data_IF_527191173218
#
_entry.id   IF_527191173218
#
_cell.length_a   1.000
_cell.length_b   1.000
_cell.length_c   1.000
_cell.angle_alpha   90.00
_cell.angle_beta   90.00
_cell.angle_gamma   90.00
#
_symmetry.space_group_name_H-M   'P 1'
#
loop_
_entity.id
_entity.type
_entity.pdbx_description
1 polymer ?
#
# COMPACT_ATOMS: atom_id res chain seq x y z
N UNK A 1 -32.52 -56.27 -23.02
CA UNK A 1 -32.90 -54.79 -22.86
C UNK A 1 -32.53 -53.94 -21.58
N UNK A 2 -31.87 -54.96 -20.48
CA UNK A 2 -31.08 -54.55 -19.30
C UNK A 2 -29.53 -54.01 -19.41
N UNK A 3 -29.05 -54.53 -19.89
CA UNK A 3 -27.49 -54.28 -20.30
C UNK A 3 -27.59 -53.36 -21.43
N UNK A 4 -28.28 -52.29 -21.86
CA UNK A 4 -28.36 -51.60 -22.64
C UNK A 4 -28.18 -50.31 -21.49
N UNK A 5 -29.28 -49.99 -20.70
CA UNK A 5 -29.43 -48.77 -19.92
C UNK A 5 -28.17 -49.26 -19.19
N UNK A 6 -28.14 -49.90 -18.79
CA UNK A 6 -26.67 -49.64 -17.50
C UNK A 6 -25.18 -49.42 -18.26
N UNK A 7 -25.11 -49.68 -20.10
CA UNK A 7 -24.01 -48.98 -20.12
C UNK A 7 -24.19 -47.14 -20.65
N UNK A 8 -25.53 -47.39 -20.59
CA UNK A 8 -25.82 -45.75 -20.87
C UNK A 8 -25.39 -45.00 -19.51
N UNK A 9 -25.83 -45.78 -18.35
CA UNK A 9 -26.34 -45.14 -17.15
C UNK A 9 -24.83 -44.70 -16.42
N UNK A 10 -23.65 -45.93 -17.07
CA UNK A 10 -22.04 -45.47 -16.81
C UNK A 10 -21.37 -44.40 -17.92
N UNK A 11 -22.23 -44.42 -19.13
CA UNK A 11 -21.22 -42.91 -19.90
C UNK A 11 -21.95 -41.94 -19.55
N UNK A 12 -22.72 -41.40 -18.92
CA UNK A 12 -23.44 -40.26 -18.64
C UNK A 12 -22.79 -39.35 -17.71
N UNK A 13 -21.96 -39.54 -16.01
CA UNK A 13 -21.15 -38.93 -15.58
C UNK A 13 -19.72 -38.85 -16.13
N UNK A 14 -19.30 -39.59 -17.03
CA UNK A 14 -18.06 -39.31 -18.09
C UNK A 14 -18.48 -38.32 -19.09
N UNK A 15 -19.27 -37.91 -19.55
CA UNK A 15 -20.02 -37.16 -20.38
C UNK A 15 -20.25 -35.68 -19.95
N UNK A 16 -20.27 -35.60 -18.42
CA UNK A 16 -20.70 -33.99 -17.99
C UNK A 16 -19.65 -33.91 -17.27
N UNK A 17 -18.28 -34.74 -16.79
CA UNK A 17 -16.96 -34.59 -16.32
C UNK A 17 -16.19 -33.83 -17.41
N UNK A 18 -16.65 -34.10 -19.26
CA UNK A 18 -16.19 -33.68 -19.89
C UNK A 18 -16.22 -32.08 -20.63
N UNK A 19 -17.53 -31.42 -19.71
CA UNK A 19 -17.93 -30.65 -20.27
C UNK A 19 -16.78 -29.39 -19.43
N UNK A 20 -16.00 -28.74 -20.37
CA UNK A 20 -15.01 -27.71 -19.43
C UNK A 20 -15.95 -27.03 -18.63
N UNK A 21 -15.64 -27.30 -17.30
CA UNK A 21 -16.34 -26.19 -16.34
C UNK A 21 -15.52 -24.89 -16.45
N UNK A 22 -16.65 -23.96 -17.31
CA UNK A 22 -15.90 -22.30 -17.29
C UNK A 22 -16.66 -22.09 -15.68
N UNK A 23 -15.96 -22.49 -14.85
CA UNK A 23 -15.80 -22.01 -13.60
C UNK A 23 -14.30 -20.95 -13.42
N UNK A 24 -14.27 -19.75 -14.52
CA UNK A 24 -13.41 -19.09 -14.39
C UNK A 24 -13.57 -17.95 -14.94
N UNK A 25 -12.89 -16.79 -14.49
CA UNK A 25 -13.11 -15.29 -15.37
C UNK A 25 -14.54 -14.46 -15.55
N UNK A 26 -15.17 -14.62 -14.21
CA UNK A 26 -16.02 -13.52 -14.10
C UNK A 26 -15.08 -12.38 -13.35
N UNK A 27 -13.95 -12.33 -13.37
CA UNK A 27 -13.14 -11.15 -12.37
C UNK A 27 -13.19 -10.14 -13.48
N UNK A 28 -14.12 -8.79 -14.04
CA UNK A 28 -13.71 -8.20 -14.06
C UNK A 28 -13.05 -7.43 -13.21
N UNK A 29 -11.84 -7.12 -13.34
CA UNK A 29 -11.01 -6.80 -12.88
C UNK A 29 -10.89 -5.23 -13.26
N UNK A 30 -11.89 -4.26 -12.85
CA UNK A 30 -12.25 -2.61 -12.84
C UNK A 30 -10.94 -2.27 -12.51
N UNK A 31 -9.96 -1.96 -13.14
CA UNK A 31 -8.75 -0.78 -12.78
C UNK A 31 -9.69 0.41 -12.26
N UNK A 32 -9.76 0.78 -11.45
CA UNK A 32 -10.44 2.16 -11.34
C UNK A 32 -8.62 2.99 -11.81
N UNK A 33 -8.99 3.92 -13.25
CA UNK A 33 -7.56 4.38 -13.22
C UNK A 33 -7.68 6.00 -12.53
N UNK A 34 -7.25 5.65 -11.40
CA UNK A 34 -7.25 6.69 -10.13
C UNK A 34 -5.69 7.84 -11.38
N UNK A 35 -6.12 8.91 -11.64
CA UNK A 35 -5.33 9.98 -12.16
C UNK A 35 -4.64 10.35 -11.14
N UNK A 36 -3.54 9.60 -10.44
CA UNK A 36 -2.49 10.51 -9.82
C UNK A 36 -2.53 11.77 -10.66
N UNK A 37 -3.15 12.89 -9.88
CA UNK A 37 -2.50 13.93 -10.31
C UNK A 37 -0.83 14.08 -9.96
N UNK A 38 0.27 13.94 -10.64
CA UNK A 38 1.34 14.23 -10.56
C UNK A 38 1.72 15.38 -9.93
N UNK A 39 1.18 15.13 -8.62
CA UNK A 39 1.67 16.40 -7.71
C UNK A 39 3.02 16.58 -8.08
N UNK A 40 3.48 17.50 -8.75
CA UNK A 40 5.60 17.39 -8.78
C UNK A 40 5.41 18.74 -7.33
N UNK A 41 5.47 18.00 -6.21
CA UNK A 41 5.77 18.53 -5.10
C UNK A 41 6.87 19.05 -5.45
N UNK A 42 7.65 20.08 -5.59
CA UNK A 42 8.69 20.86 -5.99
C UNK A 42 9.19 20.70 -4.17
N UNK A 43 10.56 19.82 -4.12
CA UNK A 43 10.81 19.48 -2.69
C UNK A 43 11.00 20.48 -2.10
N UNK A 44 10.50 20.85 -1.24
CA UNK A 44 10.45 21.65 -0.53
C UNK A 44 11.73 21.63 0.45
N UNK A 45 13.02 22.43 0.30
CA UNK A 45 14.14 22.00 1.52
C UNK A 45 13.52 21.85 2.56
N UNK A 46 14.18 20.62 3.44
CA UNK A 46 13.75 19.95 4.65
C UNK A 46 14.91 21.38 5.44
N UNK A 47 14.43 21.96 6.19
CA UNK A 47 14.70 22.79 7.05
C UNK A 47 15.00 22.16 8.55
N UNK A 48 16.40 21.43 8.27
CA UNK A 48 16.71 21.08 9.64
C UNK A 48 16.84 21.60 10.86
N UNK A 49 15.89 21.99 11.89
CA UNK A 49 15.75 22.70 13.11
C UNK A 49 16.39 21.85 14.34
N UNK A 50 17.41 22.67 15.12
CA UNK A 50 18.34 21.71 16.63
C UNK A 50 17.60 22.35 17.74
N UNK A 51 16.87 21.60 18.14
CA UNK A 51 16.49 22.97 19.67
C UNK A 51 17.56 22.91 20.46
N UNK A 52 17.89 23.81 21.18
CA UNK A 52 19.47 24.52 21.90
C UNK A 52 18.47 24.86 23.41
N UNK A 53 18.63 24.05 24.18
CA UNK A 53 17.90 24.15 25.63
C UNK A 53 18.33 25.17 26.15
N UNK A 54 17.86 26.03 27.65
CA UNK A 54 17.84 27.15 27.65
C UNK A 54 19.24 26.47 28.97
N UNK A 55 20.61 27.82 29.09
CA UNK A 55 21.64 27.25 29.70
C UNK A 55 22.31 29.02 30.10
N UNK A 56 22.79 28.30 31.14
CA UNK A 56 23.73 29.77 31.73
C UNK A 56 25.06 29.67 30.76
N UNK A 57 25.50 30.91 30.19
CA UNK A 57 26.35 31.29 29.16
C UNK A 57 27.55 31.84 30.13
N UNK A 58 28.40 31.98 30.30
CA UNK A 58 29.61 32.42 31.10
C UNK A 58 30.24 33.70 29.99
N UNK A 59 30.62 34.76 30.19
CA UNK A 59 30.18 36.18 29.66
C UNK A 59 31.79 37.17 30.37
N UNK A 60 32.13 38.10 30.15
CA UNK A 60 33.55 38.59 30.44
C UNK A 60 32.74 39.58 31.62
N UNK A 61 31.54 39.73 31.94
CA UNK A 61 30.67 40.08 32.79
C UNK A 61 30.21 39.68 34.01
N UNK A 62 30.04 38.82 33.97
CA UNK A 62 29.26 37.51 34.98
C UNK A 62 28.42 36.45 34.10
N UNK A 63 27.77 35.46 34.51
CA UNK A 63 26.74 34.82 33.83
C UNK A 63 25.72 34.99 33.46
N UNK A 64 25.17 34.71 32.02
CA UNK A 64 23.78 35.42 31.44
C UNK A 64 23.12 34.64 31.40
N UNK A 65 21.90 34.17 31.36
CA UNK A 65 20.75 33.45 30.80
C UNK A 65 20.53 33.20 29.71
N UNK A 66 20.72 32.59 29.07
CA UNK A 66 20.17 32.24 27.18
C UNK A 66 19.24 31.21 27.62
N UNK A 67 17.81 31.91 26.83
CA UNK A 67 16.44 30.89 26.90
C UNK A 67 17.04 30.04 25.39
N UNK A 68 16.16 29.11 25.92
CA UNK A 68 16.19 27.49 24.72
C UNK A 68 15.11 28.46 22.96
N UNK A 69 16.02 28.13 22.13
CA UNK A 69 15.52 28.88 20.69
C UNK A 69 16.10 27.74 19.93
N UNK A 70 15.26 27.11 18.32
CA UNK A 70 16.16 26.94 17.52
C UNK A 70 16.85 27.01 16.60
N UNK A 71 17.68 26.75 16.36
CA UNK A 71 18.96 26.64 15.26
C UNK A 71 18.63 25.97 13.83
N UNK A 72 18.66 26.80 12.69
CA UNK A 72 18.78 26.24 11.42
C UNK A 72 19.94 25.36 10.75
N UNK A 73 20.30 24.07 10.81
CA UNK A 73 21.53 23.16 10.48
C UNK A 73 21.34 22.92 8.87
#
# INVERSE_FOLDING_TARGET
MKRIILGSLLALPFAIASLPSQASAAQIIVRPTVRHNNVVVRPRPVVHQKLIPGHWEQTRYGRKWVPAHYVRI
#
